data_IF_104133285696
#
_entry.id   IF_104133285696
#
_cell.length_a   1.000
_cell.length_b   1.000
_cell.length_c   1.000
_cell.angle_alpha   90.00
_cell.angle_beta   90.00
_cell.angle_gamma   90.00
#
_symmetry.space_group_name_H-M   'P 1'
#
loop_
_entity.id
_entity.type
_entity.pdbx_description
1 polymer ?
#
# COMPACT_ATOMS: atom_id res chain seq x y z
N UNK A 1 -35.32 72.49 4.85
CA UNK A 1 -33.68 72.43 5.46
C UNK A 1 -33.35 71.01 5.97
N UNK A 2 -34.39 70.07 5.43
CA UNK A 2 -34.72 68.78 6.11
C UNK A 2 -33.54 67.66 5.26
N UNK A 3 -33.59 67.79 3.69
CA UNK A 3 -33.28 67.02 2.54
C UNK A 3 -31.95 66.96 2.30
N UNK A 4 -31.37 67.65 2.62
CA UNK A 4 -29.51 68.37 2.24
C UNK A 4 -28.74 67.46 3.66
N UNK A 5 -29.51 67.46 5.09
CA UNK A 5 -28.38 66.34 5.92
C UNK A 5 -28.76 65.50 5.77
N UNK A 6 -30.07 64.59 5.15
CA UNK A 6 -30.27 63.15 4.75
C UNK A 6 -29.21 62.53 3.70
N UNK A 7 -29.33 63.54 2.76
CA UNK A 7 -28.27 63.33 2.01
C UNK A 7 -26.66 63.36 2.06
N UNK A 8 -26.22 63.82 2.91
CA UNK A 8 -24.62 64.30 3.28
C UNK A 8 -24.83 62.98 4.74
N UNK A 9 -25.41 62.34 5.65
CA UNK A 9 -25.52 60.93 6.14
C UNK A 9 -25.81 59.96 5.02
N UNK A 10 -26.39 59.73 4.15
CA UNK A 10 -26.37 58.95 3.36
C UNK A 10 -25.17 58.83 2.26
N UNK A 11 -24.58 60.01 1.95
CA UNK A 11 -23.09 59.69 1.69
C UNK A 11 -21.94 59.33 2.28
N UNK A 12 -21.91 59.44 3.66
CA UNK A 12 -20.74 59.34 4.77
C UNK A 12 -21.41 57.55 4.99
N UNK A 13 -22.36 57.11 5.38
CA UNK A 13 -22.43 56.13 5.11
C UNK A 13 -22.28 55.17 4.23
N UNK A 14 -22.75 55.88 3.05
CA UNK A 14 -22.32 54.56 1.51
C UNK A 14 -20.80 54.83 1.54
N UNK A 15 -20.03 55.67 2.09
CA UNK A 15 -18.44 55.91 1.78
C UNK A 15 -17.82 54.73 2.53
N UNK A 16 -18.37 54.57 4.11
CA UNK A 16 -17.76 53.88 5.10
C UNK A 16 -17.71 52.48 4.75
N UNK A 17 -19.34 51.79 3.86
CA UNK A 17 -19.75 50.55 3.43
C UNK A 17 -18.86 50.20 2.47
N UNK A 18 -18.65 51.02 1.57
CA UNK A 18 -17.67 50.93 0.42
C UNK A 18 -16.16 50.86 0.78
N UNK A 19 -15.76 51.68 1.65
CA UNK A 19 -14.50 51.22 2.61
C UNK A 19 -14.00 49.55 2.90
N UNK A 20 -15.18 49.38 3.69
CA UNK A 20 -15.23 48.12 4.45
C UNK A 20 -15.31 46.87 3.61
N UNK A 21 -16.09 46.95 2.21
CA UNK A 21 -15.96 46.21 1.54
C UNK A 21 -14.96 46.30 0.64
N UNK A 22 -13.78 47.36 0.35
CA UNK A 22 -12.71 47.05 -0.29
C UNK A 22 -11.66 46.84 1.10
N UNK A 23 -11.78 46.70 2.24
CA UNK A 23 -10.98 45.97 3.05
C UNK A 23 -11.03 44.54 3.38
N UNK A 24 -12.85 43.86 3.65
CA UNK A 24 -12.82 42.62 3.91
C UNK A 24 -13.18 41.66 2.68
N UNK A 25 -12.76 42.12 1.66
CA UNK A 25 -12.97 41.42 0.20
C UNK A 25 -11.73 40.38 0.14
N UNK A 26 -10.51 41.77 -0.12
CA UNK A 26 -9.30 40.83 -0.46
C UNK A 26 -8.56 40.18 1.39
N UNK A 27 -9.06 39.94 2.42
CA UNK A 27 -8.88 39.22 3.24
C UNK A 27 -9.90 38.03 2.98
N UNK A 28 -11.00 38.00 2.91
CA UNK A 28 -11.82 36.77 2.25
C UNK A 28 -11.19 36.09 1.05
N UNK A 29 -10.57 36.53 0.19
CA UNK A 29 -10.35 35.76 -1.08
C UNK A 29 -8.44 35.01 -1.14
N UNK A 30 -7.71 36.09 0.31
CA UNK A 30 -7.23 34.93 0.40
C UNK A 30 -6.74 34.28 1.28
N UNK A 31 -8.11 34.18 2.25
CA UNK A 31 -8.68 32.83 3.14
C UNK A 31 -8.52 31.76 2.34
N UNK A 32 -9.92 32.24 0.55
CA UNK A 32 -10.33 31.04 0.09
C UNK A 32 -8.76 30.63 -0.72
N UNK A 33 -8.00 31.46 -1.10
CA UNK A 33 -6.79 30.97 -1.74
C UNK A 33 -5.97 29.65 -0.86
N UNK A 34 -5.66 30.54 0.49
CA UNK A 34 -4.98 29.63 1.63
C UNK A 34 -5.80 28.14 1.46
N UNK A 35 -7.44 28.04 1.73
CA UNK A 35 -8.28 26.94 1.89
C UNK A 35 -7.90 26.49 0.76
N UNK A 36 -7.69 26.84 -0.12
CA UNK A 36 -7.98 26.30 -1.76
C UNK A 36 -6.18 25.43 -1.90
N UNK A 37 -5.43 26.37 -1.57
CA UNK A 37 -4.01 25.33 -1.64
C UNK A 37 -3.49 23.96 -0.50
N UNK A 38 -4.69 24.51 0.40
CA UNK A 38 -4.30 23.57 1.71
C UNK A 38 -4.94 22.05 0.87
N UNK A 39 -6.12 22.39 0.55
CA UNK A 39 -7.06 21.37 -0.17
C UNK A 39 -6.30 20.57 -1.19
N UNK A 40 -5.22 21.46 -1.79
CA UNK A 40 -4.44 21.15 -2.86
C UNK A 40 -3.65 19.61 -2.67
N UNK A 41 -2.31 20.39 -1.19
CA UNK A 41 -1.67 19.94 -0.95
C UNK A 41 -1.90 18.69 -0.09
N UNK A 42 -3.18 18.82 0.48
CA UNK A 42 -3.82 17.49 1.38
C UNK A 42 -4.27 16.41 0.21
N UNK A 43 -4.36 16.50 -1.52
CA UNK A 43 -4.58 15.85 -2.40
C UNK A 43 -3.45 15.07 -2.51
N UNK A 44 -2.34 15.90 -3.21
CA UNK A 44 -1.39 15.39 -3.42
C UNK A 44 -0.50 14.94 -2.40
N UNK A 45 -0.80 14.92 -1.04
CA UNK A 45 0.34 14.20 -0.20
C UNK A 45 -0.75 13.01 -0.50
N UNK A 46 -2.21 12.51 -0.15
CA UNK A 46 -3.01 11.54 -0.58
C UNK A 46 -2.78 10.71 -1.44
N UNK A 47 -2.39 11.06 -2.93
CA UNK A 47 -2.33 10.60 -4.09
C UNK A 47 -0.66 9.89 -4.01
N UNK A 48 0.01 10.88 -3.41
CA UNK A 48 1.64 9.77 -3.26
C UNK A 48 1.56 8.78 -2.31
N UNK A 49 0.47 9.11 -1.16
CA UNK A 49 0.58 7.57 0.14
C UNK A 49 -0.50 6.51 -0.85
N UNK A 50 -1.14 6.56 -2.15
CA UNK A 50 -1.88 5.99 -2.55
C UNK A 50 -0.96 5.30 -3.44
N UNK A 51 0.07 6.19 -4.20
CA UNK A 51 0.71 5.46 -5.04
C UNK A 51 2.57 4.67 -4.13
N UNK A 52 2.79 5.05 -3.26
CA UNK A 52 2.81 3.88 -1.76
C UNK A 52 2.52 2.75 -1.81
N UNK A 53 1.53 2.95 -1.34
CA UNK A 53 0.52 1.31 -1.42
C UNK A 53 0.38 0.30 -2.23
N UNK A 54 0.47 1.08 -3.48
CA UNK A 54 0.14 0.61 -4.96
C UNK A 54 1.71 -0.22 -5.31
N UNK A 55 3.19 0.48 -4.97
CA UNK A 55 3.98 0.06 -5.30
C UNK A 55 4.33 -1.56 -3.76
N UNK A 56 3.81 -1.08 -2.71
CA UNK A 56 4.11 -2.14 -1.60
C UNK A 56 3.33 -3.58 -2.16
N UNK A 57 2.11 -3.50 -3.06
CA UNK A 57 1.04 -4.78 -3.12
C UNK A 57 1.88 -4.94 -4.07
N UNK A 58 2.53 -4.32 -5.04
CA UNK A 58 3.23 -5.01 -6.13
C UNK A 58 3.98 -5.37 -6.29
N UNK A 59 4.84 -5.02 -4.92
CA UNK A 59 6.47 -5.98 -4.70
C UNK A 59 5.82 -7.14 -3.79
N UNK A 60 5.10 -6.79 -2.91
CA UNK A 60 4.61 -8.24 -2.00
C UNK A 60 3.89 -9.52 -3.07
N UNK A 61 3.15 -8.98 -4.23
CA UNK A 61 2.34 -9.53 -4.73
C UNK A 61 3.51 -10.28 -5.54
N UNK A 62 4.63 -9.67 -6.15
CA UNK A 62 5.85 -10.04 -7.08
C UNK A 62 6.19 -11.47 -6.21
N UNK A 63 6.51 -11.24 -4.77
CA UNK A 63 7.42 -11.86 -4.16
C UNK A 63 6.43 -13.42 -3.99
N UNK A 64 5.24 -13.09 -3.40
CA UNK A 64 4.05 -14.28 -3.57
C UNK A 64 3.79 -15.27 -4.60
N UNK A 65 4.04 -14.47 -6.02
CA UNK A 65 3.96 -15.33 -6.92
C UNK A 65 5.29 -15.81 -7.51
N UNK A 66 6.74 -15.33 -7.01
CA UNK A 66 7.71 -15.62 -7.02
C UNK A 66 7.89 -17.11 -6.50
N UNK A 67 7.29 -17.29 -4.91
CA UNK A 67 7.28 -18.81 -3.56
C UNK A 67 6.78 -19.66 -4.11
N UNK A 68 5.22 -19.12 -4.58
CA UNK A 68 4.00 -20.14 -5.06
C UNK A 68 4.93 -20.95 -6.46
N UNK A 69 5.33 -20.17 -7.06
CA UNK A 69 5.66 -21.06 -8.40
C UNK A 69 6.88 -21.95 -8.17
N UNK A 70 7.66 -21.29 -7.13
CA UNK A 70 9.00 -22.53 -6.89
C UNK A 70 8.58 -23.63 -5.67
N UNK A 71 7.36 -23.18 -5.23
CA UNK A 71 6.52 -24.41 -4.60
C UNK A 71 5.99 -25.17 -5.20
N UNK A 72 5.32 -24.92 -6.44
CA UNK A 72 4.40 -25.31 -7.54
C UNK A 72 5.71 -26.31 -8.25
N UNK A 73 6.96 -26.05 -8.67
CA UNK A 73 7.70 -26.64 -9.47
C UNK A 73 8.23 -27.65 -8.53
N UNK A 74 8.81 -27.43 -7.24
CA UNK A 74 9.05 -28.77 -6.20
C UNK A 74 7.82 -29.30 -5.55
N UNK A 75 6.70 -29.56 -5.82
CA UNK A 75 5.67 -30.42 -5.35
C UNK A 75 5.82 -31.31 -6.92
N UNK A 76 5.97 -30.50 -8.56
CA UNK A 76 5.98 -31.25 -9.51
C UNK A 76 7.40 -32.41 -9.24
N UNK A 77 8.55 -32.01 -8.65
CA UNK A 77 9.48 -33.02 -8.99
C UNK A 77 10.69 -31.83 -10.26
N UNK A 78 10.29 -30.71 -9.41
CA UNK A 78 11.26 -30.40 -11.15
C UNK A 78 12.45 -29.08 -10.54
N UNK A 79 13.54 -29.68 -10.59
CA UNK A 79 14.99 -29.01 -9.96
C UNK A 79 14.99 -28.11 -9.92
N UNK A 80 14.90 -26.82 -8.54
CA UNK A 80 15.53 -25.12 -9.05
C UNK A 80 16.63 -24.99 -8.79
N UNK A 81 17.38 -23.83 -9.68
CA UNK A 81 18.67 -23.31 -9.83
C UNK A 81 18.32 -22.71 -8.40
N UNK A 82 19.19 -23.41 -7.55
CA UNK A 82 19.02 -23.06 -6.01
C UNK A 82 19.94 -21.11 -5.57
N UNK A 83 21.19 -21.20 -6.02
CA UNK A 83 21.72 -19.78 -6.12
C UNK A 83 20.91 -18.97 -6.93
N UNK A 84 20.22 -19.45 -8.05
CA UNK A 84 19.75 -18.29 -8.40
C UNK A 84 18.28 -17.99 -7.69
N UNK A 85 17.12 -18.74 -7.26
CA UNK A 85 16.64 -18.96 -6.44
C UNK A 85 16.44 -18.15 -4.97
N UNK A 86 17.85 -18.06 -4.33
CA UNK A 86 18.33 -17.66 -3.53
C UNK A 86 18.69 -15.99 -4.00
N UNK A 87 19.16 -15.82 -4.73
CA UNK A 87 19.53 -14.22 -5.05
C UNK A 87 18.31 -13.51 -5.58
N UNK A 88 17.35 -14.27 -6.48
CA UNK A 88 16.73 -13.54 -6.73
C UNK A 88 15.08 -13.53 -5.66
N UNK A 89 15.09 -14.34 -4.17
CA UNK A 89 14.11 -14.11 -3.19
C UNK A 89 14.77 -13.36 -2.54
N UNK A 90 15.75 -13.02 -2.48
CA UNK A 90 16.14 -11.87 -1.25
C UNK A 90 16.45 -10.66 -1.89
N UNK A 91 16.54 -10.47 -3.01
CA UNK A 91 16.02 -8.89 -4.00
C UNK A 91 14.40 -9.10 -3.88
N UNK A 92 13.87 -9.78 -3.98
CA UNK A 92 11.94 -9.72 -3.96
C UNK A 92 12.31 -9.50 -2.70
N UNK A 93 12.41 -10.03 -1.78
CA UNK A 93 12.36 -9.29 -0.20
C UNK A 93 12.80 -8.47 0.03
N UNK A 94 13.81 -7.49 -0.30
CA UNK A 94 14.35 -6.22 0.00
C UNK A 94 13.18 -5.13 -0.44
N UNK A 95 13.20 -5.73 -1.91
CA UNK A 95 12.20 -4.27 -2.72
C UNK A 95 10.75 -4.58 -1.86
N UNK A 96 10.45 -5.60 -1.82
CA UNK A 96 8.77 -5.49 -0.81
C UNK A 96 9.32 -4.82 0.83
N UNK A 97 10.03 -4.90 1.30
CA UNK A 97 10.58 -4.18 2.70
C UNK A 97 10.76 -2.91 2.81
N UNK A 98 11.91 -2.34 1.40
CA UNK A 98 12.03 -0.70 1.14
C UNK A 98 10.43 -0.57 0.87
N UNK A 99 9.58 -0.68 0.13
CA UNK A 99 8.54 -0.68 -0.48
C UNK A 99 7.31 -0.36 0.96
N UNK A 100 7.33 -1.36 1.64
CA UNK A 100 6.55 -1.25 3.18
C UNK A 100 7.19 -0.04 4.01
N UNK A 101 8.22 0.28 4.10
CA UNK A 101 8.85 1.13 4.70
C UNK A 101 8.80 2.73 4.08
N UNK A 102 8.20 2.59 2.83
CA UNK A 102 7.74 4.12 2.61
C UNK A 102 6.28 4.29 3.10
N UNK A 103 5.77 3.41 3.44
CA UNK A 103 4.55 3.61 4.07
C UNK A 103 4.14 4.03 5.46
N UNK A 104 5.80 4.17 6.48
CA UNK A 104 5.38 4.57 7.54
C UNK A 104 5.38 6.13 7.56
N UNK A 105 5.94 6.91 6.82
CA UNK A 105 5.69 8.25 6.31
C UNK A 105 4.21 8.60 6.17
N UNK A 106 3.29 7.40 6.04
CA UNK A 106 2.28 7.98 5.85
C UNK A 106 1.10 7.22 7.29
N UNK A 107 2.07 6.94 8.20
CA UNK A 107 1.16 5.93 9.95
C UNK A 107 1.11 4.57 9.51
N UNK A 108 1.10 3.97 8.29
CA UNK A 108 0.79 2.42 8.37
C UNK A 108 2.22 1.92 8.44
N UNK A 109 2.43 1.21 9.65
CA UNK A 109 3.73 0.52 9.78
C UNK A 109 3.49 -1.78 9.66
N UNK A 110 4.31 -1.99 8.59
CA UNK A 110 3.97 -3.34 7.91
C UNK A 110 5.49 -4.09 9.32
N UNK A 111 4.68 -4.82 9.93
CA UNK A 111 6.35 -5.83 11.06
C UNK A 111 6.68 -6.40 10.13
N UNK A 112 7.71 -7.15 10.50
CA UNK A 112 8.37 -8.42 10.12
C UNK A 112 7.69 -9.57 10.33
N UNK A 113 7.01 -9.56 11.06
CA UNK A 113 5.87 -10.87 11.36
C UNK A 113 4.74 -10.88 10.45
N UNK A 114 4.66 -9.79 9.72
CA UNK A 114 3.27 -10.17 8.49
C UNK A 114 3.65 -10.08 7.22
N UNK A 115 5.58 -10.53 7.23
CA UNK A 115 6.13 -11.14 6.20
C UNK A 115 6.47 -12.74 6.72
N UNK A 116 5.97 -13.43 7.96
CA UNK A 116 6.62 -14.57 8.49
C UNK A 116 6.33 -15.51 7.97
N UNK A 117 5.21 -15.63 7.06
CA UNK A 117 5.28 -17.00 6.07
C UNK A 117 6.26 -17.25 4.85
N UNK A 118 6.43 -15.49 4.25
CA UNK A 118 7.65 -15.54 3.13
C UNK A 118 8.71 -15.89 3.54
N UNK A 119 8.87 -15.40 4.43
CA UNK A 119 10.38 -15.51 5.56
C UNK A 119 10.75 -17.03 5.66
N UNK A 120 9.69 -17.37 6.11
CA UNK A 120 9.60 -19.10 6.35
C UNK A 120 9.80 -19.56 5.09
N UNK A 121 9.38 -19.67 4.35
CA UNK A 121 9.56 -20.55 3.03
C UNK A 121 10.46 -20.00 2.60
N UNK A 122 11.11 -18.69 2.34
CA UNK A 122 12.54 -18.52 2.13
C UNK A 122 13.51 -19.70 3.07
N UNK A 123 13.59 -19.18 4.12
CA UNK A 123 14.46 -19.65 5.02
C UNK A 123 14.19 -21.26 4.95
N UNK A 124 13.52 -22.03 4.75
CA UNK A 124 13.22 -23.61 4.73
C UNK A 124 13.87 -24.09 3.33
N UNK A 125 13.81 -23.14 2.05
CA UNK A 125 13.97 -23.72 0.66
C UNK A 125 16.07 -23.46 1.04
N UNK A 126 15.93 -22.14 1.63
CA UNK A 126 17.37 -22.21 1.78
C UNK A 126 17.92 -23.38 2.17
N UNK A 127 17.63 -23.52 3.64
CA UNK A 127 17.76 -24.87 4.38
C UNK A 127 18.30 -26.32 3.71
N UNK A 128 17.03 -26.44 3.06
CA UNK A 128 16.99 -27.86 1.90
C UNK A 128 18.00 -27.43 1.04
N UNK A 129 18.41 -26.39 0.64
CA UNK A 129 19.38 -26.65 -0.22
C UNK A 129 20.67 -26.85 0.42
N UNK A 130 21.21 -26.27 1.25
CA UNK A 130 22.25 -26.36 1.88
C UNK A 130 22.15 -28.35 2.74
N UNK A 131 21.65 -29.13 2.54
CA UNK A 131 21.21 -30.16 2.88
C UNK A 131 21.29 -31.45 2.22
N UNK A 132 20.62 -30.99 0.88
CA UNK A 132 20.51 -31.90 -0.70
C UNK A 132 21.01 -31.21 -1.93
N UNK A 133 21.93 -30.85 -1.91
CA UNK A 133 22.71 -30.54 -2.90
C UNK A 133 23.03 -31.61 -4.24
N UNK A 134 22.37 -31.33 -5.10
CA UNK A 134 22.72 -32.75 -6.22
C UNK A 134 24.69 -32.42 -6.51
N UNK A 135 24.52 -33.85 -7.50
CA UNK A 135 25.70 -34.37 -8.02
C UNK A 135 26.45 -33.01 -9.13
N UNK A 136 26.11 -32.19 -9.01
CA UNK A 136 26.66 -31.09 -10.15
C UNK A 136 26.70 -29.94 -8.84
N UNK A 137 26.54 -29.84 -7.68
CA UNK A 137 26.23 -28.90 -6.76
C UNK A 137 25.70 -27.75 -6.89
N UNK A 138 24.85 -27.98 -7.37
CA UNK A 138 23.43 -26.58 -7.89
C UNK A 138 22.16 -26.95 -7.70
N UNK A 139 22.05 -27.89 -8.18
CA UNK A 139 20.31 -28.23 -8.16
C UNK A 139 19.66 -28.63 -6.80
N UNK A 140 19.18 -27.99 -6.24
CA UNK A 140 17.65 -28.27 -5.28
C UNK A 140 16.79 -29.34 -5.58
N UNK A 141 17.04 -30.77 -5.54
CA UNK A 141 16.36 -31.99 -5.34
C UNK A 141 15.74 -32.17 -4.49
N UNK A 142 14.11 -32.33 -4.71
CA UNK A 142 13.32 -32.99 -4.05
C UNK A 142 14.01 -34.42 -3.19
N UNK A 143 14.17 -34.64 -2.28
CA UNK A 143 14.13 -35.71 -1.62
C UNK A 143 12.75 -35.95 -1.59
N UNK A 144 12.16 -37.61 -2.05
CA UNK A 144 11.01 -37.89 -1.77
C UNK A 144 10.21 -37.45 -0.59
N UNK A 145 10.70 -36.95 0.75
CA UNK A 145 10.32 -36.55 1.73
C UNK A 145 9.79 -35.41 1.79
N UNK A 146 10.01 -33.99 0.86
CA UNK A 146 9.63 -33.06 0.74
C UNK A 146 8.06 -33.31 0.25
N UNK A 147 7.06 -34.37 0.50
CA UNK A 147 5.62 -34.67 0.02
C UNK A 147 4.89 -33.54 0.16
N UNK A 148 4.64 -33.71 -0.87
CA UNK A 148 3.45 -32.27 -1.37
C UNK A 148 2.37 -31.76 -0.68
N UNK A 149 1.93 -32.70 0.47
CA UNK A 149 1.80 -32.09 2.14
C UNK A 149 2.69 -31.02 2.37
N UNK A 150 3.64 -31.03 2.46
CA UNK A 150 4.57 -29.83 3.37
C UNK A 150 4.55 -28.68 2.26
N UNK A 151 4.73 -28.82 0.71
CA UNK A 151 4.42 -28.05 0.03
C UNK A 151 2.98 -26.81 -0.48
N UNK A 152 1.95 -27.54 0.13
CA UNK A 152 0.64 -27.27 0.07
C UNK A 152 0.31 -26.47 1.51
N UNK A 153 0.65 -26.98 2.23
CA UNK A 153 0.82 -26.49 3.57
C UNK A 153 1.74 -24.87 3.83
N UNK A 154 2.33 -24.92 3.13
CA UNK A 154 3.52 -23.75 3.11
C UNK A 154 2.81 -22.83 2.02
N UNK A 155 2.24 -23.22 1.04
CA UNK A 155 1.57 -22.41 -0.12
C UNK A 155 0.28 -21.52 0.55
N UNK A 156 -0.50 -22.64 1.09
CA UNK A 156 -1.62 -22.25 2.28
C UNK A 156 -1.35 -20.60 3.04
N UNK A 157 -0.06 -21.35 3.98
CA UNK A 157 0.43 -19.85 4.61
C UNK A 157 0.99 -18.98 4.29
N UNK A 158 2.03 -18.99 2.97
CA UNK A 158 2.12 -17.61 1.69
C UNK A 158 0.63 -17.04 1.35
N UNK A 159 -0.76 -17.60 1.46
CA UNK A 159 -1.78 -17.31 0.92
C UNK A 159 -2.21 -16.73 2.19
N UNK A 160 -2.51 -16.99 3.16
CA UNK A 160 -2.85 -16.38 4.41
C UNK A 160 -2.40 -14.92 4.81
N UNK A 161 -1.10 -15.17 4.81
CA UNK A 161 0.01 -13.89 5.06
C UNK A 161 -0.20 -12.85 4.02
N UNK A 162 -0.46 -13.31 2.38
CA UNK A 162 -0.62 -12.34 1.91
C UNK A 162 -2.27 -11.50 1.92
N UNK A 163 -2.94 -12.53 2.45
CA UNK A 163 -4.30 -12.18 2.33
C UNK A 163 -4.45 -11.21 3.52
N UNK A 164 -4.02 -11.42 4.67
CA UNK A 164 -4.06 -10.72 5.79
C UNK A 164 -3.17 -9.33 5.32
N UNK A 165 -1.76 -9.29 4.70
CA UNK A 165 -1.38 -8.10 4.25
C UNK A 165 -2.34 -7.25 3.18
N UNK A 166 -2.84 -7.84 2.46
CA UNK A 166 -3.73 -7.30 1.59
C UNK A 166 -4.80 -6.33 2.36
N UNK A 167 -5.42 -7.15 3.13
CA UNK A 167 -6.35 -6.40 3.74
C UNK A 167 -6.14 -5.48 4.86
N UNK A 168 -5.10 -5.53 4.98
CA UNK A 168 -3.95 -4.18 6.65
C UNK A 168 -3.57 -3.33 4.71
N UNK A 169 -3.33 -3.49 3.96
CA UNK A 169 -3.29 -2.05 2.43
C UNK A 169 -5.14 -2.15 2.24
N UNK A 170 -5.36 -2.51 2.45
CA UNK A 170 -6.96 -2.13 1.90
C UNK A 170 -7.52 -1.01 2.92
N UNK A 171 -7.30 -1.37 4.06
CA UNK A 171 -8.10 -0.97 5.28
C UNK A 171 -7.47 0.92 5.16
N UNK A 172 -6.31 0.76 4.89
CA UNK A 172 -5.24 1.39 5.12
C UNK A 172 -5.53 2.84 3.83
N UNK A 173 -5.91 2.57 2.71
CA UNK A 173 -6.41 2.89 1.69
C UNK A 173 -8.04 3.58 2.25
N UNK A 174 -8.69 3.02 2.54
CA UNK A 174 -10.21 3.40 3.23
C UNK A 174 -9.84 4.59 4.13
N UNK A 175 -8.73 4.58 5.28
CA UNK A 175 -8.68 5.55 6.14
C UNK A 175 -7.90 6.60 4.98
N UNK A 176 -7.08 6.89 4.22
CA UNK A 176 -6.80 7.85 3.06
C UNK A 176 -7.66 8.45 2.65
N UNK A 177 -8.64 7.58 2.18
CA UNK A 177 -9.73 8.17 0.69
C UNK A 177 -11.02 8.63 2.35
N UNK A 178 -11.32 8.12 2.99
CA UNK A 178 -12.29 8.54 3.87
C UNK A 178 -14.07 8.04 3.26
N UNK A 179 -13.35 6.85 2.37
CA UNK A 179 -14.21 6.19 1.24
C UNK A 179 -13.66 4.85 1.54
N UNK A 180 -14.92 3.78 1.53
CA UNK A 180 -14.08 2.18 1.23
C UNK A 180 -13.83 2.02 -0.22
N UNK A 181 -13.35 1.21 -0.42
CA UNK A 181 -12.55 0.87 -1.40
C UNK A 181 -13.41 -0.56 -1.85
N UNK A 182 -13.71 -0.23 -3.37
CA UNK A 182 -14.13 -1.28 -4.09
C UNK A 182 -13.47 -2.13 -4.47
N UNK A 183 -13.34 -3.81 -4.11
CA UNK A 183 -12.95 -4.69 -4.26
C UNK A 183 -13.61 -5.48 -5.72
N UNK A 184 -13.21 -5.19 -6.73
CA UNK A 184 -13.62 -5.97 -8.01
C UNK A 184 -12.54 -7.41 -8.17
N UNK A 185 -13.34 -8.32 -7.34
CA UNK A 185 -12.94 -9.91 -6.80
C UNK A 185 -13.30 -10.81 -8.36
N UNK A 186 -12.75 -11.25 -9.05
CA UNK A 186 -12.93 -12.37 -10.19
C UNK A 186 -13.65 -13.91 -9.91
N UNK A 187 -13.96 -13.83 -8.26
CA UNK A 187 -14.90 -14.79 -8.14
C UNK A 187 -15.55 -14.75 -6.68
N UNK A 188 -15.74 -14.02 -5.67
CA UNK A 188 -16.12 -13.58 -5.08
C UNK A 188 -16.97 -12.92 -4.64
N UNK A 189 -18.54 -13.02 -3.91
CA UNK A 189 -19.59 -12.13 -3.56
C UNK A 189 -18.81 -10.78 -3.02
N UNK A 190 -19.53 -9.79 -3.57
CA UNK A 190 -19.32 -8.56 -2.85
C UNK A 190 -19.60 -8.36 -1.41
N UNK A 191 -19.30 -9.04 -0.39
CA UNK A 191 -19.72 -8.31 0.95
C UNK A 191 -19.22 -6.75 1.18
N UNK A 192 -20.59 -5.87 0.87
CA UNK A 192 -20.31 -4.59 1.29
C UNK A 192 -20.71 -4.22 2.85
N UNK A 193 -19.73 -4.15 3.57
CA UNK A 193 -19.64 -3.91 4.93
C UNK A 193 -20.56 -2.62 5.23
N UNK A 194 -22.22 -3.13 5.64
CA UNK A 194 -22.91 -2.00 5.95
C UNK A 194 -22.23 -1.49 7.26
N UNK A 195 -22.13 -0.43 7.33
CA UNK A 195 -21.95 0.52 8.55
C UNK A 195 -23.15 0.47 9.40
#
# INVERSE_FOLDING_TARGET
MSNTIAGLLGGVIGALISALAMFLGPLAHQRQIARQERARADREATQVQLQRVARARTAIRAWYGFLSRALSDLEAGRALDAERFLAQSDAMKNEARAASDELLGGGLWIGSNQFGAFEQVTELLRAHHTGNVGADGRALLVEEDLGGGVARRWQRELHGSRASLNESLLSYVERLQDRPVEVIGTGATVRSRRA
#
